data_IF_995119806482
#
_entry.id   IF_995119806482
#
_cell.length_a   1.000
_cell.length_b   1.000
_cell.length_c   1.000
_cell.angle_alpha   90.00
_cell.angle_beta   90.00
_cell.angle_gamma   90.00
#
_symmetry.space_group_name_H-M   'P 1'
#
loop_
_entity.id
_entity.type
_entity.pdbx_description
1 polymer ?
#
# COMPACT_ATOMS: atom_id res chain seq x y z
N UNK A 1 -4.39 -8.66 13.05
CA UNK A 1 -5.96 -8.07 13.08
C UNK A 1 -6.21 -7.48 14.24
N UNK A 2 -6.39 -6.45 14.26
CA UNK A 2 -7.50 -5.67 15.70
C UNK A 2 -8.87 -6.07 15.44
N UNK A 3 -9.07 -6.33 16.77
CA UNK A 3 -10.50 -6.52 17.30
C UNK A 3 -11.44 -5.73 17.47
N UNK A 4 -11.17 -5.09 18.57
CA UNK A 4 -11.87 -3.86 19.30
C UNK A 4 -10.33 -2.53 19.94
N UNK A 5 -11.38 -1.67 19.89
CA UNK A 5 -10.03 -0.57 20.47
C UNK A 5 -10.84 0.24 21.73
N UNK A 6 -10.38 0.48 22.59
CA UNK A 6 -10.82 1.31 23.69
C UNK A 6 -10.27 2.24 24.04
N UNK A 7 -10.88 3.10 23.96
CA UNK A 7 -10.32 4.91 24.40
C UNK A 7 -11.02 5.56 25.68
N UNK A 8 -10.81 6.61 26.25
CA UNK A 8 -11.23 7.22 27.05
C UNK A 8 -12.27 8.10 26.34
N UNK A 9 -13.26 8.14 27.05
CA UNK A 9 -14.95 9.24 26.38
C UNK A 9 -14.27 10.49 25.95
N UNK A 10 -13.54 11.19 27.01
CA UNK A 10 -13.14 12.82 26.64
C UNK A 10 -12.09 12.74 25.67
N UNK A 11 -11.10 11.82 25.12
CA UNK A 11 -10.57 12.17 23.73
C UNK A 11 -11.34 11.88 22.99
N UNK A 12 -12.16 10.69 23.12
CA UNK A 12 -12.75 10.31 21.60
C UNK A 12 -14.35 11.36 20.98
N UNK A 13 -14.63 12.34 21.98
CA UNK A 13 -15.69 13.18 21.90
C UNK A 13 -15.21 14.67 22.08
N UNK A 14 -14.09 14.59 22.87
CA UNK A 14 -13.74 16.28 23.21
C UNK A 14 -12.75 16.44 22.48
N UNK A 15 -11.52 15.67 22.09
CA UNK A 15 -9.75 15.31 21.64
C UNK A 15 -9.10 16.02 22.69
N UNK A 16 -9.37 15.66 24.00
CA UNK A 16 -8.81 15.83 25.25
C UNK A 16 -7.68 14.41 25.28
N UNK A 17 -6.29 15.62 24.68
CA UNK A 17 -5.32 15.25 24.93
C UNK A 17 -4.63 14.89 26.21
N UNK A 18 -5.17 14.83 27.22
CA UNK A 18 -4.29 13.97 28.40
C UNK A 18 -5.18 12.64 28.41
N UNK A 19 -5.84 12.22 27.71
CA UNK A 19 -6.39 10.86 27.70
C UNK A 19 -5.85 10.20 25.76
N UNK A 20 -4.96 10.83 25.35
CA UNK A 20 -4.24 10.49 24.08
C UNK A 20 -3.43 9.16 24.05
N UNK A 21 -4.87 8.32 24.40
CA UNK A 21 -4.35 6.62 24.29
C UNK A 21 -5.11 6.00 24.30
N UNK A 22 -5.12 4.50 23.76
CA UNK A 22 -5.67 3.69 23.10
C UNK A 22 -5.43 2.25 23.63
N UNK A 23 -6.40 0.99 23.75
CA UNK A 23 -6.22 -0.21 24.34
C UNK A 23 -6.39 -0.87 23.06
N UNK A 24 -6.24 -1.69 21.82
CA UNK A 24 -6.59 -2.37 20.88
C UNK A 24 -6.10 -4.05 21.46
N UNK A 25 -7.33 -4.84 21.37
CA UNK A 25 -7.57 -5.71 21.46
C UNK A 25 -6.87 -6.63 20.03
N UNK A 26 -6.24 -7.68 20.43
CA UNK A 26 -5.88 -8.09 18.55
C UNK A 26 -6.18 -9.91 18.37
N UNK A 27 -6.81 -9.99 17.66
CA UNK A 27 -7.08 -11.74 17.20
C UNK A 27 -6.01 -12.27 17.39
N UNK A 28 -5.94 -13.82 17.50
CA UNK A 28 -4.75 -14.69 17.58
C UNK A 28 -3.72 -14.63 15.96
N UNK A 29 -2.52 -14.60 16.29
CA UNK A 29 -1.73 -14.54 15.15
C UNK A 29 -1.88 -15.31 13.47
N UNK A 30 -1.86 -14.95 12.65
CA UNK A 30 -2.21 -16.00 11.62
C UNK A 30 -0.88 -15.86 10.83
N UNK A 31 -0.36 -17.40 10.88
CA UNK A 31 0.66 -17.86 9.83
C UNK A 31 0.34 -18.27 8.57
N UNK A 32 0.50 -17.70 7.18
CA UNK A 32 0.45 -17.70 6.26
C UNK A 32 1.28 -19.00 5.76
N UNK A 33 0.41 -19.82 5.95
CA UNK A 33 1.09 -21.41 5.14
C UNK A 33 1.41 -21.29 4.12
N UNK A 34 2.05 -22.68 3.71
CA UNK A 34 2.74 -22.66 2.33
C UNK A 34 1.81 -22.16 1.32
N UNK A 35 2.39 -21.06 0.23
CA UNK A 35 1.70 -20.67 -0.85
C UNK A 35 1.45 -22.16 -1.68
N UNK A 36 0.29 -22.47 -2.21
CA UNK A 36 0.20 -22.67 -3.37
C UNK A 36 -0.65 -22.09 -4.50
N UNK A 37 0.74 -22.20 -5.58
CA UNK A 37 -0.10 -21.49 -6.74
C UNK A 37 -0.76 -22.66 -7.93
N UNK A 38 -1.46 -22.62 -8.28
CA UNK A 38 -2.24 -23.42 -9.20
C UNK A 38 -2.41 -22.26 -10.61
N UNK A 39 -1.92 -22.87 -11.76
CA UNK A 39 -1.73 -22.22 -13.12
C UNK A 39 -3.29 -22.55 -13.67
N UNK A 40 -3.91 -20.98 -14.12
CA UNK A 40 -5.10 -21.46 -14.50
C UNK A 40 -5.10 -20.67 -15.70
N UNK A 41 -6.79 -20.26 -16.50
CA UNK A 41 -6.96 -19.93 -17.38
C UNK A 41 -6.73 -18.41 -17.29
N UNK A 42 -6.51 -17.25 -18.31
CA UNK A 42 -6.94 -16.13 -18.11
C UNK A 42 -8.23 -15.75 -17.58
N UNK A 43 -9.33 -16.89 -18.48
CA UNK A 43 -10.90 -16.33 -17.78
C UNK A 43 -11.09 -16.57 -16.34
N UNK A 44 -10.19 -17.70 -16.30
CA UNK A 44 -10.62 -18.01 -14.42
C UNK A 44 -9.89 -16.71 -13.48
N UNK A 45 -8.76 -16.44 -14.37
CA UNK A 45 -8.00 -15.43 -13.46
C UNK A 45 -8.56 -13.88 -13.07
N UNK A 46 -9.13 -13.51 -14.27
CA UNK A 46 -9.66 -12.05 -14.35
C UNK A 46 -11.36 -12.32 -13.06
N UNK A 47 -11.86 -13.73 -13.15
CA UNK A 47 -13.33 -13.61 -12.77
C UNK A 47 -12.92 -13.39 -10.63
N UNK A 48 -11.56 -14.44 -10.74
CA UNK A 48 -11.09 -14.45 -9.16
C UNK A 48 -10.97 -13.41 -8.68
N UNK A 49 -11.31 -13.39 -6.99
CA UNK A 49 -10.78 -11.93 -6.23
C UNK A 49 -9.83 -12.14 -5.26
N UNK A 50 -9.68 -13.03 -5.22
CA UNK A 50 -8.75 -13.64 -4.18
C UNK A 50 -7.38 -12.99 -4.43
N UNK A 51 -6.31 -13.67 -4.09
CA UNK A 51 -4.80 -13.31 -4.56
C UNK A 51 -4.22 -14.22 -5.60
N UNK A 52 -3.54 -13.25 -6.62
CA UNK A 52 -3.12 -13.66 -8.28
C UNK A 52 -1.87 -12.84 -8.61
N UNK A 53 -0.93 -13.99 -9.24
CA UNK A 53 -0.09 -13.08 -9.74
C UNK A 53 -0.48 -13.68 -11.48
N UNK A 54 0.77 -12.87 -12.49
CA UNK A 54 0.15 -12.97 -13.90
C UNK A 54 1.94 -12.74 -14.26
N UNK A 55 2.66 -13.82 -14.77
CA UNK A 55 3.97 -13.56 -14.94
C UNK A 55 4.31 -13.43 -16.33
N UNK A 56 4.85 -12.66 -17.08
CA UNK A 56 5.22 -12.89 -18.23
C UNK A 56 6.91 -13.45 -18.38
N UNK A 57 7.14 -14.63 -19.61
CA UNK A 57 7.76 -15.35 -19.73
C UNK A 57 8.47 -15.02 -20.89
N UNK A 58 9.76 -14.81 -21.02
CA UNK A 58 10.51 -15.19 -22.72
C UNK A 58 10.42 -16.46 -23.19
N UNK A 59 9.99 -16.55 -24.19
CA UNK A 59 9.74 -17.90 -24.69
C UNK A 59 10.45 -17.41 -26.60
N UNK A 60 11.07 -18.81 -26.55
CA UNK A 60 11.45 -18.50 -28.66
C UNK A 60 10.24 -18.49 -29.15
N UNK A 61 10.62 -18.21 -30.70
CA UNK A 61 9.67 -18.08 -31.97
C UNK A 61 8.57 -19.15 -32.04
N UNK A 62 9.36 -20.51 -32.27
CA UNK A 62 8.68 -21.65 -32.06
C UNK A 62 7.92 -21.73 -31.20
N UNK A 63 7.92 -21.88 -29.92
CA UNK A 63 7.00 -21.91 -28.92
C UNK A 63 6.43 -20.76 -28.95
N UNK A 64 6.16 -20.04 -28.99
CA UNK A 64 4.83 -19.01 -29.39
C UNK A 64 4.04 -19.29 -30.57
N UNK A 65 4.94 -19.86 -31.77
CA UNK A 65 3.94 -20.20 -32.63
C UNK A 65 3.17 -21.06 -32.29
N UNK A 66 4.21 -22.08 -31.65
CA UNK A 66 3.02 -23.78 -31.13
C UNK A 66 2.32 -23.53 -29.88
N UNK A 67 2.28 -22.74 -29.02
CA UNK A 67 1.58 -21.88 -28.24
C UNK A 67 0.44 -21.31 -28.38
N UNK A 68 0.51 -20.57 -29.55
CA UNK A 68 -0.96 -19.75 -29.87
C UNK A 68 -1.39 -20.33 -30.96
N UNK A 69 -1.29 -21.75 -31.33
CA UNK A 69 -2.20 -22.64 -32.00
C UNK A 69 -2.48 -23.48 -31.24
N UNK A 70 -2.57 -23.89 -30.18
CA UNK A 70 -2.88 -24.92 -29.55
C UNK A 70 -4.60 -24.01 -28.33
N UNK A 71 -5.33 -24.66 -28.54
CA UNK A 71 -6.65 -24.22 -28.03
C UNK A 71 -6.93 -24.59 -26.94
N UNK A 72 -5.66 -25.30 -26.57
CA UNK A 72 -5.92 -25.94 -24.66
C UNK A 72 -5.39 -25.01 -24.13
N UNK A 73 -4.36 -24.18 -24.55
CA UNK A 73 -3.45 -23.28 -23.66
C UNK A 73 -3.93 -22.36 -23.06
N UNK A 74 -4.06 -22.52 -21.57
CA UNK A 74 -4.50 -21.60 -20.29
C UNK A 74 -3.33 -20.03 -20.29
N UNK A 75 -2.40 -20.30 -21.60
CA UNK A 75 -1.36 -18.89 -21.38
C UNK A 75 -1.84 -17.60 -22.38
N UNK A 76 -1.42 -16.61 -22.56
CA UNK A 76 -1.83 -15.59 -23.57
C UNK A 76 -0.41 -15.28 -23.91
N UNK A 77 -0.48 -15.36 -25.24
CA UNK A 77 1.00 -15.15 -25.80
C UNK A 77 0.83 -13.88 -26.80
N UNK A 78 2.14 -12.92 -26.25
CA UNK A 78 2.34 -11.61 -26.85
C UNK A 78 3.49 -11.33 -27.45
N UNK A 79 3.98 -10.31 -28.30
CA UNK A 79 5.08 -10.34 -28.66
C UNK A 79 5.38 -8.87 -28.33
N UNK A 80 6.62 -8.62 -27.93
CA UNK A 80 7.54 -7.18 -27.73
C UNK A 80 8.28 -6.89 -28.89
N UNK A 81 8.27 -5.62 -29.65
CA UNK A 81 9.03 -5.43 -30.82
C UNK A 81 10.23 -4.33 -30.50
N UNK A 82 11.08 -4.53 -30.48
CA UNK A 82 12.11 -3.22 -30.39
C UNK A 82 11.56 -2.44 -31.36
N UNK A 83 12.49 -1.08 -31.44
CA UNK A 83 12.73 -0.05 -32.42
C UNK A 83 12.78 -0.16 -33.85
N UNK A 84 13.28 -1.29 -34.24
CA UNK A 84 14.01 -2.06 -35.37
C UNK A 84 12.69 -2.78 -36.78
N UNK A 85 11.67 -2.93 -36.29
CA UNK A 85 10.82 -3.89 -36.59
C UNK A 85 9.91 -3.25 -37.93
N UNK A 86 10.68 -3.79 -38.67
CA UNK A 86 9.96 -3.30 -40.04
C UNK A 86 8.43 -3.73 -40.10
N UNK A 87 7.77 -3.04 -40.41
CA UNK A 87 6.22 -3.00 -41.23
C UNK A 87 6.70 -3.67 -42.64
N UNK A 88 5.44 -5.07 -42.70
CA UNK A 88 5.39 -5.71 -44.14
C UNK A 88 4.18 -6.09 -44.32
N UNK A 89 3.19 -6.80 -45.10
CA UNK A 89 2.31 -7.43 -45.60
C UNK A 89 1.97 -8.89 -44.89
N UNK A 90 1.13 -9.47 -44.33
CA UNK A 90 0.49 -10.46 -44.15
C UNK A 90 1.27 -12.06 -44.97
N UNK A 91 1.39 -11.70 -46.18
CA UNK A 91 1.96 -12.55 -46.90
C UNK A 91 3.63 -12.96 -47.05
N UNK A 92 4.48 -11.85 -46.52
CA UNK A 92 5.40 -12.08 -46.05
C UNK A 92 6.03 -13.10 -45.75
N UNK A 93 7.37 -14.06 -45.90
CA UNK A 93 7.17 -15.70 -45.50
C UNK A 93 7.72 -14.95 -43.77
N UNK A 94 6.74 -15.50 -43.00
CA UNK A 94 7.38 -15.86 -41.56
C UNK A 94 7.08 -14.51 -40.46
N UNK A 95 6.03 -13.46 -42.10
CA UNK A 95 5.44 -12.64 -40.88
C UNK A 95 4.70 -12.85 -39.75
N UNK A 96 4.57 -11.56 -38.84
CA UNK A 96 4.74 -11.75 -37.20
C UNK A 96 3.45 -10.92 -37.14
N UNK A 97 2.07 -11.18 -36.78
CA UNK A 97 1.09 -9.79 -36.33
C UNK A 97 1.29 -9.39 -34.96
N UNK A 98 1.05 -8.30 -34.64
CA UNK A 98 0.87 -7.67 -33.69
C UNK A 98 -0.73 -6.55 -33.65
N UNK A 99 -0.96 -6.85 -32.87
CA UNK A 99 -2.13 -6.08 -32.09
C UNK A 99 -1.41 -4.93 -31.05
N UNK A 100 -2.04 -3.60 -31.50
CA UNK A 100 -1.35 -2.83 -31.40
C UNK A 100 -2.53 -1.37 -31.58
N UNK A 101 -2.43 -0.94 -29.90
CA UNK A 101 -3.48 0.19 -29.55
C UNK A 101 -3.07 1.63 -30.45
N UNK A 102 -4.10 2.17 -30.47
CA UNK A 102 -4.32 3.15 -31.51
C UNK A 102 -5.38 3.82 -31.31
N UNK A 103 -5.25 5.27 -31.57
CA UNK A 103 -6.55 6.26 -30.72
C UNK A 103 -7.73 6.04 -31.84
N UNK A 104 -8.65 6.34 -31.25
CA UNK A 104 -10.22 6.50 -31.84
C UNK A 104 -10.18 6.74 -33.62
N UNK A 105 -9.11 7.93 -33.91
CA UNK A 105 -9.27 8.42 -34.82
C UNK A 105 -8.45 7.68 -35.97
N UNK A 106 -7.52 6.96 -35.08
CA UNK A 106 -6.39 5.94 -36.24
C UNK A 106 -7.06 4.65 -36.51
N UNK A 107 -8.26 3.72 -35.41
CA UNK A 107 -8.93 2.87 -35.68
C UNK A 107 -10.10 3.51 -36.76
N UNK A 108 -10.46 4.26 -36.93
CA UNK A 108 -11.75 4.42 -37.24
C UNK A 108 -11.11 5.07 -39.05
N UNK A 109 -10.20 5.85 -39.17
CA UNK A 109 -9.50 5.59 -40.10
C UNK A 109 -8.62 4.46 -40.60
N UNK A 110 -8.73 3.40 -40.07
CA UNK A 110 -8.23 1.96 -40.30
C UNK A 110 -9.00 1.36 -41.33
N UNK A 111 -8.75 0.42 -42.50
CA UNK A 111 -9.51 0.02 -43.37
C UNK A 111 -10.08 -1.51 -42.84
N UNK A 112 -11.07 -2.07 -43.10
CA UNK A 112 -11.62 -3.39 -42.48
C UNK A 112 -10.98 -4.36 -43.34
N UNK A 113 -10.56 -5.68 -42.50
CA UNK A 113 -10.08 -6.85 -43.31
C UNK A 113 -9.06 -7.27 -43.00
N UNK A 114 -8.47 -7.78 -44.05
CA UNK A 114 -6.42 -8.40 -43.75
C UNK A 114 -5.86 -7.66 -44.29
N UNK A 115 -4.23 -7.36 -43.35
CA UNK A 115 -3.18 -6.76 -43.94
C UNK A 115 -3.14 -5.88 -42.87
N UNK A 116 -2.03 -4.84 -43.21
CA UNK A 116 -1.13 -4.33 -42.06
C UNK A 116 -1.84 -2.84 -41.46
N UNK A 117 -2.30 -2.50 -40.60
CA UNK A 117 -2.92 -1.32 -40.29
C UNK A 117 -4.24 -1.51 -40.22
N UNK A 118 -4.91 -2.63 -40.38
CA UNK A 118 -6.33 -2.78 -40.31
C UNK A 118 -7.21 -3.06 -38.97
N UNK A 119 -8.08 -2.67 -38.65
CA UNK A 119 -9.24 -3.33 -37.22
C UNK A 119 -8.43 -4.32 -36.83
N UNK A 120 -8.50 -4.17 -35.51
CA UNK A 120 -8.10 -5.48 -34.86
C UNK A 120 -9.09 -6.00 -33.67
N UNK A 121 -10.18 -6.57 -34.23
CA UNK A 121 -12.23 -7.08 -33.39
C UNK A 121 -12.58 -5.44 -33.43
N UNK A 122 -13.41 -5.48 -31.91
CA UNK A 122 -14.06 -4.44 -31.91
C UNK A 122 -13.68 -3.61 -30.76
N UNK A 123 -14.02 -2.17 -30.14
CA UNK A 123 -13.49 -1.53 -29.46
C UNK A 123 -13.50 -2.29 -28.08
N UNK A 124 -12.52 -2.30 -27.07
CA UNK A 124 -12.19 -2.83 -25.41
C UNK A 124 -12.96 -1.92 -24.56
N UNK A 125 -14.46 -1.63 -23.83
CA UNK A 125 -14.71 -0.75 -23.48
C UNK A 125 -14.96 -1.36 -21.65
N UNK A 126 -13.74 -0.79 -20.79
CA UNK A 126 -13.77 -1.27 -19.34
C UNK A 126 -14.06 -0.01 -18.29
N UNK A 127 -14.65 -0.39 -17.63
CA UNK A 127 -15.66 0.62 -16.29
C UNK A 127 -14.38 0.76 -15.71
N UNK A 128 -13.97 1.55 -15.11
CA UNK A 128 -12.73 2.12 -13.98
C UNK A 128 -13.24 3.03 -13.08
N UNK A 129 -12.34 3.01 -11.89
CA UNK A 129 -12.61 3.90 -11.13
C UNK A 129 -12.48 5.64 -11.12
N UNK A 130 -12.59 6.45 -10.49
CA UNK A 130 -12.79 8.37 -10.95
C UNK A 130 -10.90 8.49 -10.82
N UNK A 131 -10.75 7.55 -9.66
CA UNK A 131 -9.06 7.56 -9.34
C UNK A 131 -7.77 7.28 -10.48
N UNK A 132 -8.24 5.92 -11.46
CA UNK A 132 -7.96 5.48 -12.27
C UNK A 132 -7.75 6.15 -14.01
N UNK A 133 -8.74 6.90 -14.10
CA UNK A 133 -9.59 7.29 -14.73
C UNK A 133 -8.64 9.09 -15.19
N UNK A 134 -8.31 9.52 -13.59
CA UNK A 134 -7.84 10.66 -13.63
C UNK A 134 -6.65 10.76 -13.66
N UNK A 135 -6.07 9.31 -13.58
CA UNK A 135 -5.07 9.11 -13.38
C UNK A 135 -3.95 8.28 -14.96
N UNK A 136 -4.92 8.23 -15.61
CA UNK A 136 -4.36 8.04 -17.01
C UNK A 136 -4.87 8.95 -18.00
N UNK A 137 -6.13 10.11 -17.49
CA UNK A 137 -5.94 11.41 -18.29
C UNK A 137 -4.40 12.21 -17.97
N UNK A 138 -4.19 12.35 -16.80
CA UNK A 138 -2.65 12.90 -16.40
C UNK A 138 -1.58 12.09 -17.08
N UNK A 139 -1.37 11.23 -17.72
CA UNK A 139 -0.80 10.21 -18.79
C UNK A 139 -0.73 11.19 -19.80
N UNK A 140 -1.99 11.44 -20.84
CA UNK A 140 -2.28 12.36 -21.61
C UNK A 140 -1.79 13.53 -21.49
N UNK A 141 -2.36 14.29 -20.39
CA UNK A 141 -1.51 15.33 -20.62
C UNK A 141 -1.14 15.56 -18.98
N UNK A 142 -0.20 16.04 -18.58
CA UNK A 142 0.37 16.18 -17.15
C UNK A 142 -0.28 17.20 -16.15
N UNK A 143 -0.86 18.20 -17.21
CA UNK A 143 -1.47 19.41 -16.71
C UNK A 143 -2.80 19.61 -16.34
N UNK A 144 -3.79 18.51 -17.14
CA UNK A 144 -5.32 18.41 -16.37
C UNK A 144 -5.66 18.38 -15.13
N UNK A 145 -6.53 19.27 -14.93
CA UNK A 145 -7.02 18.95 -13.74
C UNK A 145 -8.72 18.60 -13.72
N UNK A 146 -9.33 17.75 -12.55
CA UNK A 146 -10.95 17.80 -12.52
C UNK A 146 -11.67 19.23 -12.99
N UNK A 147 -12.28 18.83 -13.65
CA UNK A 147 -13.08 19.81 -14.42
C UNK A 147 -12.69 20.57 -15.65
N UNK A 148 -12.09 20.45 -15.89
CA UNK A 148 -11.09 20.41 -17.66
C UNK A 148 -11.69 19.91 -18.25
N UNK A 149 -12.23 20.05 -19.83
CA UNK A 149 -12.51 19.46 -20.45
C UNK A 149 -11.27 18.48 -20.85
N UNK A 150 -11.56 16.67 -21.37
CA UNK A 150 -10.79 15.82 -21.45
C UNK A 150 -9.89 16.28 -22.69
N UNK A 151 -8.55 15.67 -21.90
CA UNK A 151 -7.51 15.93 -23.78
C UNK A 151 -7.42 14.98 -24.51
N UNK A 152 -7.05 15.18 -25.59
CA UNK A 152 -7.29 14.23 -26.74
C UNK A 152 -6.29 13.15 -26.25
N UNK A 153 -6.58 11.90 -26.60
CA UNK A 153 -5.44 10.75 -26.76
C UNK A 153 -4.63 10.49 -27.45
N UNK A 154 -3.23 10.30 -27.39
CA UNK A 154 -2.11 10.43 -27.72
C UNK A 154 -1.57 9.04 -28.05
N UNK A 155 -0.62 8.90 -28.70
CA UNK A 155 0.13 7.82 -29.38
C UNK A 155 0.80 6.80 -28.40
N UNK A 156 1.28 7.14 -27.41
CA UNK A 156 1.59 6.83 -25.55
C UNK A 156 1.05 6.33 -25.31
N UNK A 157 -0.66 7.19 -24.82
CA UNK A 157 -1.73 6.92 -24.02
C UNK A 157 -3.27 7.25 -24.81
N UNK A 158 -3.34 6.08 -26.08
CA UNK A 158 -3.79 6.17 -27.13
C UNK A 158 -5.38 5.83 -26.61
N UNK A 159 -6.26 5.37 -25.79
CA UNK A 159 -7.43 4.95 -24.87
C UNK A 159 -8.16 6.20 -25.06
N UNK A 160 -9.32 6.29 -25.35
CA UNK A 160 -10.47 7.58 -25.28
C UNK A 160 -11.21 7.28 -23.48
N UNK A 161 -11.22 8.42 -22.75
CA UNK A 161 -11.67 8.34 -21.35
C UNK A 161 -12.48 9.02 -21.66
N UNK A 162 -13.86 8.76 -21.26
CA UNK A 162 -15.30 9.40 -21.19
C UNK A 162 -15.67 8.80 -19.44
N UNK A 163 -16.49 10.28 -19.33
CA UNK A 163 -17.33 10.23 -18.19
C UNK A 163 -19.10 10.44 -18.46
N UNK A 164 -19.78 9.53 -17.79
CA UNK A 164 -20.76 9.57 -18.22
C UNK A 164 -21.80 10.47 -17.40
N UNK A 165 -23.22 10.63 -17.55
CA UNK A 165 -23.91 11.65 -16.96
C UNK A 165 -23.87 11.55 -15.26
N UNK A 166 -23.89 10.79 -14.82
CA UNK A 166 -23.58 9.36 -13.65
C UNK A 166 -22.40 9.89 -13.02
N UNK A 167 -21.63 9.89 -13.73
CA UNK A 167 -19.89 10.05 -13.20
C UNK A 167 -19.20 8.84 -13.04
N UNK A 168 -19.81 8.14 -13.87
CA UNK A 168 -19.36 6.67 -14.28
C UNK A 168 -17.92 7.31 -15.48
N UNK A 169 -16.83 6.35 -14.66
CA UNK A 169 -15.81 6.75 -16.06
C UNK A 169 -15.65 5.48 -16.49
N UNK A 170 -15.02 5.33 -17.95
CA UNK A 170 -14.51 4.33 -18.71
C UNK A 170 -12.98 4.74 -19.90
N UNK A 171 -12.57 3.48 -20.13
CA UNK A 171 -11.79 3.51 -20.77
C UNK A 171 -12.13 2.55 -22.15
N UNK A 172 -11.80 3.19 -23.19
CA UNK A 172 -12.11 2.82 -24.48
C UNK A 172 -11.06 2.66 -25.69
N UNK A 173 -10.70 1.37 -25.72
CA UNK A 173 -8.96 0.72 -26.14
C UNK A 173 -9.57 0.42 -27.49
N UNK A 174 -8.31 0.96 -28.27
CA UNK A 174 -8.62 1.04 -30.10
C UNK A 174 -7.25 0.34 -30.63
N UNK A 175 -7.61 -0.88 -31.31
CA UNK A 175 -6.62 -1.77 -31.74
C UNK A 175 -6.59 -1.76 -33.66
N UNK A 176 -5.07 -1.90 -33.65
CA UNK A 176 -5.23 -2.20 -35.14
C UNK A 176 -4.25 -3.36 -35.39
N UNK A 177 -4.30 -4.12 -36.73
CA UNK A 177 -3.72 -5.04 -36.55
C UNK A 177 -2.55 -4.84 -37.73
N UNK A 178 -0.65 -5.03 -36.85
CA UNK A 178 0.34 -4.84 -37.86
C UNK A 178 0.83 -5.54 -38.24
N UNK A 179 1.74 -6.36 -39.18
CA UNK A 179 2.41 -7.34 -39.75
C UNK A 179 3.76 -6.63 -39.98
N UNK A 180 4.53 -7.76 -39.05
CA UNK A 180 6.14 -7.25 -39.42
C UNK A 180 7.10 -8.01 -40.11
N UNK A 181 7.97 -7.82 -40.18
CA UNK A 181 9.37 -8.80 -41.18
C UNK A 181 9.72 -9.44 -39.33
N UNK A 182 10.37 -10.58 -39.33
CA UNK A 182 10.80 -11.23 -38.04
C UNK A 182 12.30 -10.65 -38.19
N UNK A 183 12.43 -9.68 -36.65
CA UNK A 183 14.02 -9.33 -36.75
C UNK A 183 14.46 -9.63 -35.54
N UNK A 184 16.12 -9.33 -35.16
CA UNK A 184 16.43 -9.72 -33.94
C UNK A 184 15.97 -8.74 -32.64
N UNK A 185 15.27 -7.84 -32.90
CA UNK A 185 14.93 -7.13 -31.76
C UNK A 185 13.49 -7.79 -31.70
N UNK A 186 13.02 -8.86 -32.00
CA UNK A 186 11.37 -8.96 -31.68
C UNK A 186 11.57 -10.19 -30.85
N UNK A 187 11.09 -9.92 -29.43
CA UNK A 187 10.93 -10.92 -28.43
C UNK A 187 9.47 -11.37 -27.90
N UNK A 188 9.36 -13.06 -27.69
CA UNK A 188 8.12 -13.48 -27.38
C UNK A 188 8.14 -13.57 -26.27
N UNK A 189 6.55 -13.87 -26.03
CA UNK A 189 6.60 -13.70 -24.46
C UNK A 189 5.22 -14.67 -24.42
N UNK A 190 5.07 -15.12 -23.29
CA UNK A 190 3.70 -16.07 -23.09
C UNK A 190 3.47 -15.53 -21.58
N UNK A 191 2.29 -14.95 -21.04
CA UNK A 191 1.98 -14.33 -19.96
C UNK A 191 1.12 -15.93 -19.08
N UNK A 192 1.89 -16.40 -17.89
CA UNK A 192 0.96 -17.23 -17.11
C UNK A 192 0.30 -16.67 -16.04
N UNK A 193 -0.89 -17.01 -16.01
CA UNK A 193 -1.53 -17.04 -14.63
C UNK A 193 -1.64 -17.61 -13.68
N UNK A 194 -1.53 -16.92 -12.26
CA UNK A 194 -1.79 -17.75 -10.94
C UNK A 194 -2.49 -17.54 -10.01
N UNK A 195 -3.59 -18.21 -10.05
CA UNK A 195 -4.38 -18.07 -8.35
C UNK A 195 -3.12 -18.70 -6.98
N UNK A 196 -3.18 -17.53 -6.23
CA UNK A 196 -2.45 -18.06 -4.85
C UNK A 196 -3.33 -18.59 -4.05
N UNK A 197 -3.36 -19.16 -3.50
CA UNK A 197 -4.15 -19.62 -2.19
C UNK A 197 -3.23 -19.82 -1.32
N UNK A 198 -4.04 -19.02 0.14
CA UNK A 198 -2.70 -19.12 1.36
C UNK A 198 -3.71 -20.04 2.49
N UNK A 199 -3.15 -20.79 2.80
CA UNK A 199 -3.59 -21.45 3.80
C UNK A 199 -3.29 -20.77 4.69
N UNK A 200 -4.27 -19.90 5.31
CA UNK A 200 -4.23 -19.59 6.70
C UNK A 200 -4.18 -20.35 8.23
N UNK A 201 -3.31 -20.27 9.10
CA UNK A 201 -3.69 -21.54 10.41
C UNK A 201 -3.31 -20.48 11.10
N UNK A 202 -3.78 -20.38 12.18
CA UNK A 202 -3.67 -19.92 13.58
C UNK A 202 -2.28 -20.53 14.42
N UNK A 203 -1.92 -19.03 14.70
CA UNK A 203 -0.31 -19.28 15.12
C UNK A 203 -0.46 -18.35 16.55
N UNK A 204 -1.86 -18.95 17.24
CA UNK A 204 -1.97 -18.45 18.79
C UNK A 204 -1.79 -17.11 19.08
N UNK A 205 -1.76 -17.09 20.17
CA UNK A 205 -1.98 -15.74 21.08
C UNK A 205 -0.60 -14.97 20.46
N UNK A 206 -0.88 -13.52 19.94
CA UNK A 206 0.55 -12.48 19.64
C UNK A 206 1.43 -12.35 21.36
N UNK A 207 1.03 -12.26 22.31
CA UNK A 207 1.75 -12.31 23.09
C UNK A 207 2.82 -14.24 23.91
N UNK A 208 1.90 -14.86 23.29
CA UNK A 208 2.52 -16.29 23.30
C UNK A 208 4.02 -16.63 22.25
N UNK A 209 3.62 -15.82 21.50
CA UNK A 209 4.37 -16.02 20.37
C UNK A 209 5.35 -14.76 20.29
N UNK A 210 5.56 -13.37 20.57
CA UNK A 210 6.27 -12.15 20.86
C UNK A 210 6.44 -11.73 21.93
N UNK A 211 6.11 -12.62 23.04
CA UNK A 211 5.85 -11.95 24.77
C UNK A 211 5.49 -10.17 24.60
N UNK A 212 5.43 -9.96 25.91
CA UNK A 212 4.73 -8.77 26.00
C UNK A 212 5.55 -7.69 27.12
N UNK A 213 5.16 -6.51 27.42
CA UNK A 213 5.74 -5.56 28.11
C UNK A 213 4.75 -5.89 29.71
N UNK A 214 4.89 -5.18 30.71
CA UNK A 214 3.69 -5.10 31.78
C UNK A 214 3.25 -3.75 31.32
N UNK A 215 1.77 -3.42 31.88
CA UNK A 215 1.56 -2.41 31.96
C UNK A 215 1.67 -1.28 33.67
N UNK A 216 1.88 -0.78 33.93
CA UNK A 216 2.01 0.43 35.10
C UNK A 216 1.52 1.64 34.88
N UNK A 217 0.84 2.04 36.00
CA UNK A 217 -0.03 3.53 35.89
C UNK A 217 0.20 3.96 37.73
N UNK A 218 0.22 5.37 38.15
CA UNK A 218 0.38 6.46 38.88
C UNK A 218 1.64 6.29 39.25
N UNK A 219 2.75 5.84 38.54
CA UNK A 219 4.06 5.52 38.92
C UNK A 219 5.15 7.31 38.63
N UNK A 220 5.33 7.50 39.72
CA UNK A 220 6.04 8.33 39.91
C UNK A 220 7.22 9.55 38.83
N UNK A 221 7.04 10.93 38.68
CA UNK A 221 7.22 11.26 37.46
C UNK A 221 9.12 11.56 37.99
N UNK A 222 9.58 12.01 37.08
CA UNK A 222 11.27 12.31 36.88
C UNK A 222 12.16 11.13 37.21
N UNK A 223 11.13 9.72 36.49
CA UNK A 223 11.86 8.57 36.63
C UNK A 223 12.62 8.41 34.67
N UNK A 224 13.42 7.58 35.40
CA UNK A 224 13.74 7.06 33.66
C UNK A 224 13.11 6.31 32.92
N UNK A 225 12.90 6.62 31.68
CA UNK A 225 12.21 5.52 30.51
C UNK A 225 13.02 5.49 29.56
N UNK A 226 12.32 4.49 28.72
CA UNK A 226 13.37 4.19 27.51
C UNK A 226 11.93 4.24 26.18
N UNK A 227 12.02 5.25 25.76
CA UNK A 227 10.69 5.54 24.67
C UNK A 227 11.43 4.31 22.99
N UNK A 228 10.28 3.80 22.73
CA UNK A 228 10.70 3.69 21.56
C UNK A 228 9.67 4.05 20.44
N UNK A 229 9.91 3.76 19.18
CA UNK A 229 9.53 4.65 17.61
C UNK A 229 9.28 4.67 16.51
N UNK A 230 9.13 4.62 15.38
CA UNK A 230 9.40 4.48 14.16
C UNK A 230 9.10 6.29 13.42
N UNK A 231 9.74 7.21 13.76
CA UNK A 231 9.41 8.38 12.77
C UNK A 231 10.16 8.33 11.51
N UNK A 232 8.96 9.48 11.27
CA UNK A 232 8.54 8.74 9.50
C UNK A 232 8.69 10.72 8.93
N UNK A 233 8.95 11.52 9.51
CA UNK A 233 8.77 13.12 9.68
C UNK A 233 10.33 13.19 9.49
N UNK A 234 10.42 14.13 8.35
CA UNK A 234 12.09 14.51 8.26
C UNK A 234 12.83 15.23 9.39
N UNK A 235 13.65 14.70 9.81
CA UNK A 235 14.44 15.15 11.06
C UNK A 235 15.65 16.32 10.45
N UNK A 236 15.48 17.26 11.03
CA UNK A 236 16.10 19.31 10.38
C UNK A 236 18.11 18.51 10.21
N UNK A 237 17.91 17.80 10.80
CA UNK A 237 20.00 17.52 10.47
C UNK A 237 20.01 16.91 8.99
N UNK A 238 19.01 16.07 8.72
CA UNK A 238 19.19 15.54 7.48
C UNK A 238 19.02 13.86 7.64
N UNK A 239 18.78 13.45 8.70
CA UNK A 239 18.73 11.85 9.30
C UNK A 239 17.70 11.15 8.73
N UNK A 240 18.96 10.71 7.33
CA UNK A 240 18.18 9.97 6.33
C UNK A 240 17.53 8.69 6.94
N UNK A 241 17.28 7.95 7.92
CA UNK A 241 17.06 7.14 8.89
C UNK A 241 15.62 6.98 9.53
N UNK A 242 14.81 8.26 9.43
CA UNK A 242 13.53 8.57 10.07
C UNK A 242 12.84 8.36 8.48
N UNK A 243 12.84 7.06 8.53
CA UNK A 243 12.04 6.55 7.39
C UNK A 243 10.30 6.02 8.03
N UNK A 244 10.09 5.98 9.16
CA UNK A 244 8.62 4.92 9.32
C UNK A 244 9.27 3.67 9.67
N UNK A 245 10.07 3.10 9.23
CA UNK A 245 10.17 1.56 9.38
C UNK A 245 11.91 1.10 9.88
N UNK A 246 12.22 2.38 10.52
CA UNK A 246 13.45 2.35 11.22
C UNK A 246 13.34 2.50 12.53
N UNK A 247 13.64 1.31 13.83
CA UNK A 247 13.66 1.89 15.12
C UNK A 247 14.22 2.84 15.59
N UNK A 248 13.89 3.95 16.45
CA UNK A 248 14.24 4.62 16.86
C UNK A 248 14.27 4.41 18.52
N UNK A 249 15.25 4.85 19.09
CA UNK A 249 14.82 5.05 21.17
C UNK A 249 15.31 6.43 21.67
N UNK A 250 14.93 6.51 22.29
CA UNK A 250 15.24 7.56 23.55
C UNK A 250 15.53 7.01 25.27
N UNK A 251 16.46 7.80 25.63
CA UNK A 251 16.55 7.06 27.08
C UNK A 251 16.51 8.31 28.20
N UNK A 252 15.74 8.86 28.82
CA UNK A 252 16.22 9.78 29.67
C UNK A 252 15.27 9.94 30.74
N UNK A 253 15.32 10.72 32.36
CA UNK A 253 14.33 11.09 32.86
C UNK A 253 13.31 12.00 32.53
N UNK A 254 12.10 11.36 32.66
CA UNK A 254 10.79 12.50 31.94
C UNK A 254 10.82 13.78 33.00
N UNK A 255 10.17 14.97 33.02
CA UNK A 255 9.76 15.64 33.81
C UNK A 255 9.56 15.83 35.52
N UNK A 256 10.00 16.09 36.18
CA UNK A 256 9.18 15.49 37.70
C UNK A 256 7.79 16.39 37.72
N UNK A 257 7.71 17.70 37.22
CA UNK A 257 6.32 18.18 36.86
C UNK A 257 5.72 17.87 35.89
N UNK A 258 4.25 17.72 35.73
CA UNK A 258 3.30 17.74 34.81
C UNK A 258 3.31 18.68 33.70
N UNK A 259 3.13 18.58 32.65
CA UNK A 259 3.27 19.62 31.66
C UNK A 259 1.98 19.41 31.21
N UNK A 260 1.66 20.91 30.65
CA UNK A 260 0.05 21.25 29.90
C UNK A 260 0.84 21.94 28.65
N UNK A 261 -0.63 21.74 27.98
CA UNK A 261 -0.59 22.85 26.46
C UNK A 261 -2.45 23.20 26.88
N UNK A 262 -2.75 24.64 26.93
CA UNK A 262 -4.14 25.05 26.83
C UNK A 262 -4.68 24.44 25.48
N UNK A 263 -3.95 24.71 24.21
CA UNK A 263 -4.35 24.47 23.23
C UNK A 263 -4.67 23.39 22.79
N UNK A 264 -4.25 22.24 23.40
CA UNK A 264 -4.17 20.87 23.27
C UNK A 264 -4.93 19.66 24.57
N UNK A 265 -5.49 21.35 25.30
CA UNK A 265 -6.46 20.61 26.61
C UNK A 265 -5.38 19.65 27.31
N UNK A 266 -4.30 19.65 27.51
CA UNK A 266 -3.37 19.12 27.92
C UNK A 266 -3.08 19.21 29.29
N UNK A 267 -3.45 18.77 30.26
CA UNK A 267 -2.89 19.49 32.06
C UNK A 267 -1.79 18.75 32.53
N UNK A 268 -1.92 16.81 32.31
CA UNK A 268 -1.20 16.22 33.00
C UNK A 268 -0.34 15.24 32.19
N UNK A 269 0.65 15.86 31.59
CA UNK A 269 1.83 15.04 30.27
C UNK A 269 2.63 14.67 31.22
N UNK A 270 3.82 14.08 31.02
CA UNK A 270 5.25 13.88 31.25
C UNK A 270 5.73 14.10 30.20
N UNK A 271 6.76 14.79 29.92
CA UNK A 271 7.88 15.19 28.77
C UNK A 271 8.98 14.56 28.98
N UNK A 272 9.89 14.18 27.81
CA UNK A 272 11.09 13.20 27.89
C UNK A 272 12.04 14.60 26.51
N UNK A 273 12.85 14.47 27.07
CA UNK A 273 13.70 15.35 25.62
C UNK A 273 14.40 13.91 25.03
N UNK A 274 13.82 14.38 24.11
CA UNK A 274 14.08 13.16 22.40
C UNK A 274 13.67 13.74 21.31
N UNK A 275 14.34 13.57 19.69
CA UNK A 275 14.41 14.32 18.78
C UNK A 275 13.71 13.19 17.87
N UNK A 276 12.71 12.33 18.75
CA UNK A 276 11.87 11.68 17.60
C UNK A 276 10.71 12.51 17.22
N UNK A 277 10.83 12.84 15.48
CA UNK A 277 9.52 13.29 15.04
C UNK A 277 8.34 12.17 14.67
N UNK A 278 7.69 13.18 14.01
CA UNK A 278 6.13 12.49 13.86
C UNK A 278 6.26 11.03 13.24
N UNK A 279 5.16 10.32 13.34
CA UNK A 279 5.25 9.05 13.14
C UNK A 279 5.73 7.89 13.85
N UNK A 280 6.46 8.53 15.36
CA UNK A 280 6.39 8.21 16.23
C UNK A 280 5.38 7.76 17.44
N UNK A 281 4.32 8.15 17.02
CA UNK A 281 2.93 8.57 17.80
C UNK A 281 2.89 6.95 18.15
N UNK A 282 1.94 6.79 19.61
CA UNK A 282 1.63 5.78 20.19
C UNK A 282 2.82 4.82 20.81
N UNK A 283 4.32 5.13 20.71
CA UNK A 283 5.42 4.54 20.86
C UNK A 283 5.31 4.40 22.14
N UNK A 284 6.25 3.23 23.03
CA UNK A 284 5.56 3.01 24.17
C UNK A 284 6.97 3.73 24.97
N UNK A 285 6.72 4.28 26.03
CA UNK A 285 7.69 4.59 27.03
C UNK A 285 7.53 3.41 28.04
N UNK A 286 8.52 2.71 28.14
CA UNK A 286 9.21 1.61 29.03
C UNK A 286 9.96 2.12 30.41
N UNK A 287 8.59 2.00 31.58
CA UNK A 287 9.41 2.52 33.00
C UNK A 287 10.22 1.22 33.49
N UNK A 288 11.25 1.15 34.25
CA UNK A 288 12.25 0.03 34.43
C UNK A 288 12.70 -1.04 33.45
N UNK A 289 13.13 -0.25 32.84
CA UNK A 289 13.13 -0.97 31.41
C UNK A 289 14.17 -2.17 31.55
N UNK A 290 15.10 -3.13 31.34
CA UNK A 290 15.84 -3.99 31.46
C UNK A 290 16.78 -4.31 29.92
N UNK A 291 17.78 -3.59 29.99
CA UNK A 291 18.37 -3.74 28.52
C UNK A 291 18.52 -5.66 28.40
N UNK A 292 18.88 -6.00 29.00
CA UNK A 292 19.29 -7.67 29.34
C UNK A 292 18.36 -8.41 29.34
N UNK A 293 17.38 -8.24 29.59
CA UNK A 293 15.58 -8.62 29.70
C UNK A 293 14.89 -8.31 28.61
N UNK A 294 14.92 -7.41 27.79
CA UNK A 294 14.43 -6.69 26.97
C UNK A 294 12.58 -6.18 27.32
N UNK A 295 12.43 -6.03 28.88
CA UNK A 295 11.27 -6.17 29.68
C UNK A 295 11.44 -4.49 30.41
N UNK A 296 10.05 -3.90 30.85
CA UNK A 296 9.55 -3.06 31.02
C UNK A 296 8.47 -3.03 31.39
N UNK A 297 7.89 -1.95 31.67
CA UNK A 297 6.27 -1.54 32.08
C UNK A 297 6.18 -0.35 30.99
N UNK A 298 4.91 -0.46 30.11
CA UNK A 298 4.23 0.63 29.55
C UNK A 298 3.63 1.80 30.72
N UNK A 299 4.22 2.81 30.45
CA UNK A 299 3.62 4.01 31.92
C UNK A 299 3.63 5.10 30.93
N UNK A 300 3.35 5.04 29.49
CA UNK A 300 3.25 6.19 28.78
C UNK A 300 2.99 5.70 27.16
N UNK A 301 2.42 6.53 26.51
CA UNK A 301 2.66 6.87 24.78
C UNK A 301 3.50 7.92 24.36
N UNK A 302 3.79 8.13 23.38
CA UNK A 302 3.88 9.28 22.80
C UNK A 302 2.92 9.95 21.98
N UNK A 303 2.40 10.76 22.22
CA UNK A 303 1.18 11.77 21.79
C UNK A 303 1.74 12.95 21.13
N UNK A 304 2.84 13.65 21.74
CA UNK A 304 3.15 15.18 21.63
C UNK A 304 4.77 15.16 21.00
N UNK A 305 4.46 16.00 19.97
CA UNK A 305 6.12 16.64 19.27
C UNK A 305 6.14 18.12 19.55
N UNK A 306 7.16 18.51 20.34
CA UNK A 306 7.48 20.01 20.92
C UNK A 306 8.88 20.76 20.18
N UNK A 307 9.33 21.57 19.89
CA UNK A 307 10.07 22.37 19.43
C UNK A 307 9.76 23.61 20.11
N UNK A 308 10.57 23.84 21.01
CA UNK A 308 10.82 25.06 22.07
C UNK A 308 11.20 26.12 21.32
N UNK A 309 12.08 25.87 20.32
CA UNK A 309 13.08 27.39 19.97
C UNK A 309 12.75 27.64 18.65
N UNK A 310 11.50 27.02 18.04
CA UNK A 310 11.59 27.53 16.55
C UNK A 310 12.35 26.73 15.28
N UNK A 311 12.93 26.06 15.60
CA UNK A 311 14.16 26.13 14.78
C UNK A 311 13.70 24.53 13.70
N UNK A 312 12.53 23.81 13.76
CA UNK A 312 12.34 22.85 13.28
C UNK A 312 12.99 21.75 13.69
N UNK A 313 13.39 21.77 15.22
CA UNK A 313 13.85 20.52 15.77
C UNK A 313 12.85 19.97 16.59
N UNK A 314 12.38 18.81 16.84
CA UNK A 314 11.85 18.50 18.35
C UNK A 314 12.87 18.27 19.39
N UNK A 315 12.52 18.87 20.46
CA UNK A 315 12.94 18.62 21.63
C UNK A 315 13.12 18.11 22.81
N UNK A 316 11.36 18.11 22.61
CA UNK A 316 10.81 17.11 23.53
C UNK A 316 9.73 16.24 23.02
N UNK A 317 9.74 15.25 23.41
CA UNK A 317 7.93 14.25 23.42
C UNK A 317 7.35 14.67 24.76
N UNK A 318 6.09 14.29 24.54
CA UNK A 318 5.29 13.91 25.63
C UNK A 318 4.31 12.89 25.67
N UNK A 319 3.91 12.64 26.63
CA UNK A 319 2.94 11.48 27.06
C UNK A 319 2.07 11.61 27.81
N UNK A 320 0.42 11.45 27.59
CA UNK A 320 -0.09 11.27 29.13
C UNK A 320 0.45 10.61 30.09
N UNK A 321 -0.09 10.91 30.99
CA UNK A 321 0.42 10.23 32.36
C UNK A 321 -0.85 9.24 33.12
N UNK A 322 -0.52 8.47 32.59
CA UNK A 322 -0.79 7.01 33.19
C UNK A 322 -1.53 6.78 34.21
N UNK A 323 -2.50 7.19 34.52
CA UNK A 323 -3.05 7.03 36.30
C UNK A 323 -4.56 5.86 36.30
N UNK A 324 -4.99 5.99 37.27
CA UNK A 324 -6.61 5.72 37.50
C UNK A 324 -7.32 5.54 36.63
N UNK A 325 -7.73 6.39 35.61
CA UNK A 325 -8.60 6.33 34.79
C UNK A 325 -8.07 5.61 32.87
N UNK A 326 -6.72 5.87 33.08
CA UNK A 326 -5.93 4.96 31.88
C UNK A 326 -6.13 3.27 32.52
N UNK A 327 -6.06 3.21 33.79
CA UNK A 327 -6.38 1.82 34.75
C UNK A 327 -7.56 1.34 34.33
N UNK A 328 -8.65 1.98 34.02
CA UNK A 328 -9.89 1.99 34.07
C UNK A 328 -10.06 1.33 32.61
N UNK A 329 -10.24 2.18 31.54
CA UNK A 329 -9.76 1.81 30.43
C UNK A 329 -9.12 0.33 29.85
N UNK A 330 -7.99 0.68 30.06
CA UNK A 330 -6.86 -0.75 29.88
C UNK A 330 -7.44 -2.20 30.82
N UNK A 331 -8.68 -2.19 31.71
CA UNK A 331 -9.44 -2.61 32.80
C UNK A 331 -10.11 -3.52 31.88
N UNK A 332 -10.68 -2.83 30.87
CA UNK A 332 -12.17 -2.93 30.18
C UNK A 332 -11.50 -3.60 29.25
N UNK A 333 -10.19 -3.39 28.02
CA UNK A 333 -9.65 -4.33 27.10
C UNK A 333 -9.31 -5.17 27.58
N UNK A 334 -8.63 -5.41 28.93
CA UNK A 334 -7.95 -6.95 28.87
C UNK A 334 -9.33 -8.11 29.24
N UNK A 335 -10.09 -7.07 29.88
CA UNK A 335 -11.35 -7.98 30.08
C UNK A 335 -11.86 -8.89 28.33
N UNK A 336 -11.71 -8.20 27.40
CA UNK A 336 -12.46 -8.36 26.17
C UNK A 336 -11.32 -9.54 25.82
N UNK A 337 -12.01 -10.87 25.89
CA UNK A 337 -11.41 -11.76 24.95
C UNK A 337 -11.09 -11.50 23.27
N UNK A 338 -9.90 -11.81 23.06
CA UNK A 338 -9.57 -11.96 21.19
C UNK A 338 -10.03 -12.66 20.31
N UNK A 339 -10.23 -14.03 20.34
CA UNK A 339 -10.36 -15.10 20.12
C UNK A 339 -9.67 -15.59 18.62
N UNK A 340 -10.13 -16.27 17.75
CA UNK A 340 -9.37 -16.67 16.09
C UNK A 340 -10.00 -15.78 15.72
N UNK A 341 -9.59 -15.94 14.20
CA UNK A 341 -9.95 -15.73 12.79
C UNK A 341 -10.33 -16.68 11.91
N UNK A 342 -8.97 -17.47 11.81
CA UNK A 342 -9.29 -18.95 11.15
C UNK A 342 -9.28 -19.91 11.96
#
# INVERSE_FOLDING_TARGET
MGKQAFTHYDFDVYEDYDRDYAFVTVYNGVKIGGESSKNVSKAEWDKYTGLKDAKDVEITREEFRKGKLDPTSTESYWVKRGSKAEPTGPDYPGAEVAKVPVTEAEYSAARSGKGNGKKFGEPVTEIVTTSEAHTYIKKQDPNWEPGKPLPAPTKQHPATVKEDRRGNWTLTHFYVQQWYKPGSDTKFFKTVYYIIDHKSLDAGRLGDNVGGQGFAWNQPTGKAVRVFGYPAAPHPDGNKNYTGVTPKWCYGKTTKKLVGSAAKKIEEHVALKCAMTEGADGGPWLYNYSNSKRLGYVNGVTSTFNDQDGNGRVDYISSPYFDGETNTVYKAAAASWSGKIV
#
